data_IF_337241534053
#
_entry.id   IF_337241534053
#
_cell.length_a   1.000
_cell.length_b   1.000
_cell.length_c   1.000
_cell.angle_alpha   90.00
_cell.angle_beta   90.00
_cell.angle_gamma   90.00
#
_symmetry.space_group_name_H-M   'P 1'
#
loop_
_entity.id
_entity.type
_entity.pdbx_description
1 polymer ?
#
# COMPACT_ATOMS: atom_id res chain seq x y z
N UNK A 1 -41.10 50.67 -30.31
CA UNK A 1 -40.56 50.58 -29.29
C UNK A 1 -40.53 49.01 -28.69
N UNK A 2 -39.61 48.33 -28.19
CA UNK A 2 -39.24 47.34 -27.40
C UNK A 2 -40.31 46.67 -26.91
N UNK A 3 -40.28 45.11 -27.25
CA UNK A 3 -39.54 44.23 -26.68
C UNK A 3 -39.41 43.82 -25.63
N UNK A 4 -40.23 42.61 -24.62
CA UNK A 4 -39.81 42.21 -23.75
C UNK A 4 -40.59 41.02 -23.22
N UNK A 5 -41.40 40.59 -23.47
CA UNK A 5 -42.56 39.39 -23.05
C UNK A 5 -42.17 38.25 -23.08
N UNK A 6 -40.46 38.10 -23.18
CA UNK A 6 -40.16 36.47 -23.18
C UNK A 6 -39.02 36.04 -22.33
N UNK A 7 -39.20 36.71 -21.21
CA UNK A 7 -38.19 36.53 -20.33
C UNK A 7 -38.33 35.81 -18.74
N UNK A 8 -39.31 35.62 -18.78
CA UNK A 8 -39.63 35.42 -17.08
C UNK A 8 -40.32 33.97 -17.01
N UNK A 9 -39.56 32.56 -17.40
CA UNK A 9 -40.41 31.16 -16.93
C UNK A 9 -38.79 30.97 -17.03
N UNK A 10 -37.88 31.34 -16.44
CA UNK A 10 -36.69 29.97 -16.08
C UNK A 10 -35.85 30.27 -14.99
N UNK A 11 -36.16 31.54 -14.44
CA UNK A 11 -35.32 31.53 -12.66
C UNK A 11 -36.89 31.20 -11.62
N UNK A 12 -36.09 29.96 -11.28
CA UNK A 12 -36.56 29.42 -10.06
C UNK A 12 -36.46 27.72 -10.38
N UNK A 13 -35.85 26.95 -10.11
CA UNK A 13 -35.34 25.54 -9.07
C UNK A 13 -34.18 25.09 -9.46
N UNK A 14 -33.49 25.83 -9.20
CA UNK A 14 -32.14 24.81 -8.63
C UNK A 14 -31.47 25.74 -7.53
N UNK A 15 -32.16 24.96 -6.25
CA UNK A 15 -31.89 24.83 -4.84
C UNK A 15 -32.41 23.64 -4.50
N UNK A 16 -31.80 22.80 -3.56
CA UNK A 16 -32.01 21.50 -3.04
C UNK A 16 -31.37 20.52 -3.57
N UNK A 17 -30.05 20.29 -3.75
CA UNK A 17 -29.74 19.04 -3.46
C UNK A 17 -27.84 19.36 -3.69
N UNK A 18 -27.40 19.87 -2.42
CA UNK A 18 -25.69 19.34 -2.06
C UNK A 18 -26.10 18.46 -1.15
N UNK A 19 -26.00 17.59 -1.87
CA UNK A 19 -25.95 15.99 -1.00
C UNK A 19 -24.07 15.90 -0.69
N UNK A 20 -23.64 16.12 0.78
CA UNK A 20 -22.71 16.33 1.32
C UNK A 20 -22.02 15.40 0.78
N UNK A 21 -21.57 14.90 -0.48
CA UNK A 21 -20.12 13.93 -0.73
C UNK A 21 -18.84 14.37 0.13
N UNK A 22 -19.78 13.67 1.61
CA UNK A 22 -18.37 13.66 2.73
C UNK A 22 -16.77 13.27 1.88
N UNK A 23 -16.25 13.56 1.46
CA UNK A 23 -14.96 12.39 1.05
C UNK A 23 -14.67 11.57 2.05
N UNK A 24 -14.91 10.11 1.07
CA UNK A 24 -14.22 9.30 2.02
C UNK A 24 -12.77 8.55 2.43
N UNK A 25 -12.25 9.77 1.91
CA UNK A 25 -11.00 10.08 2.57
C UNK A 25 -10.68 10.26 3.76
N UNK A 26 -11.46 10.08 4.70
CA UNK A 26 -11.71 9.89 6.47
C UNK A 26 -11.10 8.43 6.93
N UNK A 27 -11.93 7.44 5.79
CA UNK A 27 -11.84 6.15 6.63
C UNK A 27 -10.13 5.72 6.67
N UNK A 28 -9.54 6.42 6.94
CA UNK A 28 -7.98 5.80 7.44
C UNK A 28 -7.45 6.08 8.89
N UNK A 29 -8.06 6.98 9.42
CA UNK A 29 -7.67 8.28 10.62
C UNK A 29 -8.15 7.88 12.19
N UNK A 30 -8.75 6.57 12.56
CA UNK A 30 -8.57 6.02 14.05
C UNK A 30 -8.72 4.87 14.03
N UNK A 31 -7.23 4.36 13.58
CA UNK A 31 -7.20 3.36 14.35
C UNK A 31 -5.31 3.62 14.48
N UNK A 32 -5.18 3.97 15.62
CA UNK A 32 -3.43 4.85 16.08
C UNK A 32 -2.63 3.85 15.33
N UNK A 33 -1.59 5.11 14.75
CA UNK A 33 -0.57 5.09 13.89
C UNK A 33 0.13 3.40 14.24
N UNK A 34 0.45 2.52 13.04
CA UNK A 34 1.43 1.66 13.10
C UNK A 34 2.62 1.60 13.26
N UNK A 35 3.48 2.82 12.77
CA UNK A 35 4.69 3.25 12.69
C UNK A 35 5.14 2.76 13.94
N UNK A 36 6.40 2.41 13.85
CA UNK A 36 7.13 1.90 14.71
C UNK A 36 7.00 0.34 15.02
N UNK A 37 5.91 -0.19 14.18
CA UNK A 37 5.41 -1.47 14.79
C UNK A 37 5.91 -2.71 13.36
N UNK A 38 6.37 -3.84 14.71
CA UNK A 38 6.83 -4.73 13.08
C UNK A 38 5.58 -5.95 12.89
N UNK A 39 4.35 -5.82 13.40
CA UNK A 39 3.66 -6.39 13.17
C UNK A 39 3.47 -7.64 13.50
N UNK A 40 2.44 -8.66 12.82
CA UNK A 40 2.72 -10.17 13.09
C UNK A 40 4.12 -10.46 11.64
N UNK A 41 4.65 -11.41 12.69
CA UNK A 41 6.22 -11.86 12.30
C UNK A 41 5.65 -13.39 12.23
N UNK A 42 6.19 -13.62 10.44
CA UNK A 42 5.48 -15.04 9.74
C UNK A 42 7.21 -15.80 9.91
N UNK A 43 8.41 -15.19 9.79
CA UNK A 43 9.51 -15.56 9.75
C UNK A 43 10.45 -14.98 10.07
N UNK A 44 11.82 -15.40 10.13
CA UNK A 44 12.85 -14.54 10.72
C UNK A 44 13.22 -13.53 9.35
N UNK A 45 14.17 -12.84 9.53
CA UNK A 45 14.15 -11.96 8.49
C UNK A 45 15.85 -12.41 8.58
N UNK A 46 15.94 -12.45 7.00
CA UNK A 46 16.96 -13.35 6.03
C UNK A 46 18.18 -12.30 5.86
N UNK A 47 18.17 -11.41 6.50
CA UNK A 47 19.60 -10.31 5.87
C UNK A 47 20.56 -10.01 7.04
N UNK A 48 20.19 -10.59 8.03
CA UNK A 48 21.23 -10.78 9.36
C UNK A 48 21.74 -8.85 9.64
N UNK A 49 22.94 -8.98 9.90
CA UNK A 49 24.07 -7.86 10.03
C UNK A 49 24.09 -6.89 8.69
N UNK A 50 23.52 -7.27 7.48
CA UNK A 50 24.04 -7.02 6.53
C UNK A 50 22.98 -5.22 5.99
N UNK A 51 23.65 -4.36 5.67
CA UNK A 51 23.22 -3.25 5.16
C UNK A 51 22.93 -2.89 4.01
N UNK A 52 22.26 -4.14 3.49
CA UNK A 52 21.57 -4.28 1.96
C UNK A 52 19.92 -3.15 1.86
N UNK A 53 20.16 -3.50 0.24
CA UNK A 53 18.67 -2.90 -0.22
C UNK A 53 17.56 -3.63 0.72
N UNK A 54 17.17 -4.60 0.99
CA UNK A 54 16.26 -4.90 1.92
C UNK A 54 16.23 -4.93 3.12
N UNK A 55 16.96 -4.76 3.51
CA UNK A 55 17.23 -4.16 5.17
C UNK A 55 16.43 -2.72 5.25
N UNK A 56 16.94 -1.94 4.28
CA UNK A 56 15.94 -0.58 4.28
C UNK A 56 14.74 -0.51 4.02
N UNK A 57 14.20 -1.45 3.31
CA UNK A 57 12.85 -1.70 3.05
C UNK A 57 11.83 -2.42 4.23
N UNK A 58 12.53 -2.85 4.46
CA UNK A 58 12.18 -3.30 6.36
C UNK A 58 11.71 -2.42 7.22
N UNK A 59 12.75 -1.76 7.47
CA UNK A 59 12.89 -0.20 7.95
C UNK A 59 11.79 0.68 7.26
N UNK A 60 11.59 0.86 6.30
CA UNK A 60 10.64 1.64 5.65
C UNK A 60 9.06 0.98 6.14
N UNK A 61 8.97 -0.42 6.03
CA UNK A 61 8.23 -0.75 6.77
C UNK A 61 7.74 -0.57 8.49
N UNK A 62 8.69 -0.73 8.95
CA UNK A 62 8.28 -0.23 9.77
C UNK A 62 8.27 0.98 10.12
N UNK A 63 8.64 2.18 9.64
CA UNK A 63 8.21 3.44 9.73
C UNK A 63 6.81 3.76 9.36
N UNK A 64 6.57 3.14 8.33
CA UNK A 64 5.08 3.37 7.71
C UNK A 64 3.98 3.02 8.75
N UNK A 65 3.01 4.12 8.62
CA UNK A 65 2.21 4.53 9.85
C UNK A 65 0.73 3.51 9.59
N UNK A 66 0.61 3.04 8.46
CA UNK A 66 -1.25 2.32 7.81
C UNK A 66 -0.40 0.65 7.53
N UNK A 67 -1.77 0.21 7.12
CA UNK A 67 -1.26 -1.31 6.83
C UNK A 67 -0.58 -1.37 5.67
N UNK A 68 0.88 -2.44 5.74
CA UNK A 68 1.93 -2.80 5.26
C UNK A 68 2.37 -3.80 5.57
N UNK A 69 3.10 -4.44 4.12
CA UNK A 69 3.67 -5.93 4.30
C UNK A 69 5.22 -5.82 3.85
N UNK A 70 5.67 -7.01 3.95
CA UNK A 70 7.09 -7.26 3.57
C UNK A 70 7.38 -8.51 3.10
N UNK A 71 7.65 -8.99 2.09
CA UNK A 71 7.52 -9.92 1.45
C UNK A 71 9.11 -10.35 1.03
N UNK A 72 9.55 -11.01 1.07
CA UNK A 72 11.26 -11.95 0.55
C UNK A 72 10.92 -13.37 0.06
N UNK A 73 11.72 -13.85 -0.35
CA UNK A 73 12.36 -15.08 -0.96
C UNK A 73 12.91 -15.37 0.35
N UNK A 74 12.98 -17.19 0.56
CA UNK A 74 13.86 -17.71 1.33
C UNK A 74 15.44 -17.24 1.48
N UNK A 75 16.04 -17.33 1.97
CA UNK A 75 17.58 -17.89 1.72
C UNK A 75 18.05 -19.15 1.63
N UNK A 76 18.63 -19.16 0.78
CA UNK A 76 19.20 -20.37 0.54
C UNK A 76 20.47 -20.55 -0.57
N UNK A 77 20.82 -21.81 -0.99
CA UNK A 77 22.41 -22.04 -1.99
C UNK A 77 22.07 -21.10 -3.22
N UNK A 78 20.94 -20.15 -3.06
CA UNK A 78 20.74 -19.49 -4.34
C UNK A 78 21.78 -18.12 -4.57
N UNK A 79 21.97 -17.78 -5.85
CA UNK A 79 23.04 -16.51 -5.81
C UNK A 79 22.00 -14.89 -5.85
N UNK A 80 20.62 -15.03 -5.69
CA UNK A 80 19.71 -14.00 -5.27
C UNK A 80 18.92 -13.98 -4.58
N UNK A 81 18.81 -13.03 -3.48
CA UNK A 81 17.70 -13.19 -2.54
C UNK A 81 16.97 -11.70 -2.71
N UNK A 82 15.50 -11.88 -2.87
CA UNK A 82 14.59 -10.13 -3.09
C UNK A 82 13.61 -9.98 -1.80
N UNK A 83 12.99 -8.72 -2.29
CA UNK A 83 12.26 -8.00 -1.47
C UNK A 83 11.68 -7.66 -1.69
N UNK A 84 10.02 -7.07 -1.66
CA UNK A 84 9.02 -6.25 -1.82
C UNK A 84 8.42 -6.06 -0.73
N UNK A 85 8.24 -4.66 -0.79
CA UNK A 85 7.26 -4.35 0.13
C UNK A 85 5.69 -3.56 -0.22
N UNK A 86 4.77 -2.95 0.24
CA UNK A 86 3.12 -2.63 0.53
C UNK A 86 3.19 -1.44 1.81
N UNK A 87 2.66 -0.15 1.44
CA UNK A 87 2.97 0.54 2.27
C UNK A 87 1.58 1.56 2.19
N UNK A 88 1.11 1.39 3.71
CA UNK A 88 -0.09 2.13 4.02
C UNK A 88 -1.37 1.91 2.96
N UNK A 89 -1.88 0.56 2.84
CA UNK A 89 -2.84 -0.25 2.00
C UNK A 89 -4.11 0.33 2.55
N UNK A 90 -5.23 0.31 1.77
CA UNK A 90 -6.60 0.22 3.01
C UNK A 90 -7.12 -0.73 3.99
N UNK A 91 -6.04 -2.19 3.10
CA UNK A 91 -6.10 -3.36 4.72
C UNK A 91 -4.91 -4.25 4.52
N UNK A 92 -4.67 -5.08 5.83
CA UNK A 92 -3.50 -5.80 5.94
C UNK A 92 -3.63 -7.11 4.65
N UNK A 93 -4.31 -7.54 4.10
CA UNK A 93 -4.24 -8.61 3.16
C UNK A 93 -4.12 -7.90 1.85
N UNK A 94 -4.72 -6.19 1.48
CA UNK A 94 -4.24 -5.73 0.26
C UNK A 94 -2.94 -5.18 0.25
N UNK A 95 -2.56 -5.20 1.37
CA UNK A 95 -0.66 -4.60 1.39
C UNK A 95 0.28 -5.76 1.39
N UNK A 96 -0.18 -6.92 1.86
CA UNK A 96 -0.03 -8.51 1.71
C UNK A 96 0.28 -8.86 -0.17
N UNK A 97 -0.92 -8.97 -0.91
CA UNK A 97 -1.04 -8.93 -2.15
C UNK A 97 0.06 -8.89 -2.43
N UNK A 98 0.18 -6.95 -2.32
CA UNK A 98 1.05 -6.15 -3.22
C UNK A 98 2.04 -6.41 -2.87
N UNK A 99 2.75 -6.79 -1.59
CA UNK A 99 4.44 -7.02 -1.30
C UNK A 99 4.52 -8.31 -1.66
N UNK A 100 3.92 -9.14 -2.37
CA UNK A 100 4.16 -10.25 -2.49
C UNK A 100 3.96 -10.64 -4.31
N UNK A 101 3.21 -9.55 -5.01
CA UNK A 101 3.35 -8.82 -6.20
C UNK A 101 4.97 -8.63 -6.65
N UNK A 102 4.88 -7.28 -6.00
CA UNK A 102 6.76 -6.08 -6.26
C UNK A 102 7.45 -7.64 -5.69
N UNK A 103 7.74 -8.36 -4.91
CA UNK A 103 8.78 -8.99 -4.79
C UNK A 103 8.71 -10.34 -5.88
N UNK A 104 7.95 -10.75 -5.88
CA UNK A 104 7.45 -11.82 -7.27
C UNK A 104 8.69 -10.86 -8.92
N UNK A 105 7.67 -9.67 -8.92
CA UNK A 105 8.09 -8.83 -9.53
C UNK A 105 10.01 -8.79 -9.95
N UNK A 106 10.65 -8.38 -9.08
CA UNK A 106 12.20 -8.26 -9.16
C UNK A 106 12.51 -9.55 -9.65
N UNK A 107 12.17 -10.69 -9.23
CA UNK A 107 12.11 -12.40 -9.89
C UNK A 107 12.27 -12.38 -11.56
N UNK A 108 10.99 -12.04 -11.77
CA UNK A 108 10.84 -11.95 -13.36
C UNK A 108 11.74 -10.76 -13.97
N UNK A 109 12.08 -9.35 -13.55
CA UNK A 109 13.02 -8.69 -14.19
C UNK A 109 14.45 -8.92 -14.37
N UNK A 110 14.83 -9.57 -13.43
CA UNK A 110 16.47 -9.88 -13.48
C UNK A 110 16.62 -11.41 -14.19
N UNK A 111 15.72 -12.48 -13.73
CA UNK A 111 15.60 -13.46 -14.14
C UNK A 111 16.68 -14.38 -13.53
N UNK A 112 17.23 -14.10 -11.93
CA UNK A 112 18.40 -14.70 -11.78
C UNK A 112 17.41 -16.30 -10.63
N UNK A 113 18.14 -17.76 -10.53
CA UNK A 113 17.42 -18.23 -9.38
C UNK A 113 17.41 -17.68 -8.14
N UNK A 114 16.48 -18.28 -7.48
CA UNK A 114 16.27 -17.50 -6.25
C UNK A 114 15.53 -19.12 -5.44
N UNK A 115 15.84 -19.20 -4.04
CA UNK A 115 15.30 -20.33 -3.46
C UNK A 115 13.70 -20.85 -3.70
N UNK A 116 13.00 -19.79 -3.80
CA UNK A 116 11.72 -20.21 -4.31
C UNK A 116 10.91 -19.07 -4.40
N UNK A 117 9.38 -19.08 -4.15
CA UNK A 117 8.22 -18.35 -4.54
C UNK A 117 8.66 -17.31 -3.55
N UNK A 118 8.46 -15.78 -3.64
CA UNK A 118 8.40 -15.32 -2.27
C UNK A 118 7.31 -15.15 -1.31
N UNK A 119 7.71 -14.93 0.18
CA UNK A 119 6.55 -15.50 1.18
C UNK A 119 7.01 -13.85 2.24
N UNK A 120 5.07 -13.31 2.97
CA UNK A 120 5.02 -12.52 3.46
C UNK A 120 6.12 -13.01 4.64
N UNK A 121 6.81 -12.42 4.98
CA UNK A 121 7.51 -12.56 6.39
C UNK A 121 7.15 -11.65 7.58
N UNK A 122 6.50 -10.16 7.33
CA UNK A 122 6.14 -9.33 8.36
C UNK A 122 4.77 -8.92 7.86
N UNK A 123 3.86 -8.11 8.40
CA UNK A 123 2.57 -7.22 7.93
C UNK A 123 1.73 -6.88 9.30
N UNK A 124 1.35 -5.51 9.24
CA UNK A 124 0.49 -5.00 10.31
C UNK A 124 -0.38 -4.16 9.47
#
# INVERSE_FOLDING_TARGET
>A
MKLNTMRLALASVLAGLLVVAVPDAAMARDKGSLAGKEGDKRYPLQFGNTTGPCQKVYKDYIAAPGHSAYAQTHRGSTEAFFCGPAYNAPTQKAAEERALANCNSVGKKYKVKTTGKCAIYASK
#
